data_IF_533909475324
#
_entry.id   IF_533909475324
#
_cell.length_a   1.000
_cell.length_b   1.000
_cell.length_c   1.000
_cell.angle_alpha   90.00
_cell.angle_beta   90.00
_cell.angle_gamma   90.00
#
_symmetry.space_group_name_H-M   'P 1'
#
loop_
_entity.id
_entity.type
_entity.pdbx_description
1 polymer ?
#
# COMPACT_ATOMS: atom_id res chain seq x y z
N UNK A 1 -51.39 10.52 -51.28
CA UNK A 1 -51.48 10.18 -50.02
C UNK A 1 -50.35 9.70 -49.29
N UNK A 2 -49.04 9.70 -48.73
CA UNK A 2 -48.40 8.85 -48.14
C UNK A 2 -47.81 9.69 -47.05
N UNK A 3 -48.14 9.31 -46.04
CA UNK A 3 -48.04 9.73 -44.17
C UNK A 3 -46.30 9.21 -44.13
N UNK A 4 -45.34 10.03 -43.89
CA UNK A 4 -44.17 10.20 -43.84
C UNK A 4 -44.39 9.33 -41.89
N UNK A 5 -44.37 8.38 -41.74
CA UNK A 5 -44.49 8.17 -39.70
C UNK A 5 -42.83 8.21 -39.63
N UNK A 6 -43.18 9.55 -39.08
CA UNK A 6 -41.67 9.65 -37.86
C UNK A 6 -41.30 9.07 -36.74
N UNK A 7 -41.00 7.91 -36.79
CA UNK A 7 -40.39 6.92 -35.84
C UNK A 7 -39.60 7.95 -34.82
N UNK A 8 -39.62 7.85 -33.53
CA UNK A 8 -38.71 8.58 -32.79
C UNK A 8 -37.58 7.76 -32.52
N UNK A 9 -36.24 8.76 -33.07
CA UNK A 9 -34.98 8.24 -32.74
C UNK A 9 -34.97 7.99 -31.39
N UNK A 10 -34.94 6.46 -30.54
CA UNK A 10 -34.53 6.30 -29.30
C UNK A 10 -33.00 7.21 -29.22
N UNK A 11 -33.17 8.61 -28.89
CA UNK A 11 -31.80 7.82 -28.31
C UNK A 11 -31.12 7.63 -27.22
N UNK A 12 -30.38 6.49 -27.79
CA UNK A 12 -29.43 5.48 -26.47
C UNK A 12 -28.85 6.34 -25.89
N UNK A 13 -29.01 6.66 -24.44
CA UNK A 13 -28.29 7.35 -23.38
C UNK A 13 -26.72 6.52 -23.43
N UNK A 14 -25.70 7.53 -24.01
CA UNK A 14 -24.51 6.76 -22.92
C UNK A 14 -23.73 6.98 -22.07
N UNK A 15 -24.26 6.73 -20.96
CA UNK A 15 -24.03 6.68 -19.64
C UNK A 15 -24.13 6.06 -18.48
N UNK A 16 -23.79 4.75 -18.97
CA UNK A 16 -23.61 4.02 -17.42
C UNK A 16 -21.71 3.75 -17.07
N UNK A 17 -21.14 3.96 -18.57
CA UNK A 17 -19.57 3.31 -17.61
C UNK A 17 -18.88 4.27 -17.31
N UNK A 18 -19.32 5.85 -17.25
CA UNK A 18 -18.38 7.11 -16.53
C UNK A 18 -18.90 6.93 -14.83
N UNK A 19 -19.92 6.46 -14.94
CA UNK A 19 -20.14 6.75 -13.39
C UNK A 19 -19.69 5.76 -12.47
N UNK A 20 -19.46 4.66 -12.90
CA UNK A 20 -19.16 3.29 -12.08
C UNK A 20 -17.43 3.55 -12.04
N UNK A 21 -16.70 3.95 -12.92
CA UNK A 21 -15.65 4.17 -12.73
C UNK A 21 -14.62 5.02 -11.83
N UNK A 22 -16.25 6.15 -11.70
CA UNK A 22 -15.63 7.07 -10.69
C UNK A 22 -15.68 6.85 -9.34
N UNK A 23 -16.71 5.96 -8.54
CA UNK A 23 -17.01 5.35 -7.69
C UNK A 23 -15.88 4.52 -6.92
N UNK A 24 -15.41 3.73 -7.74
CA UNK A 24 -14.95 2.47 -7.98
C UNK A 24 -13.56 2.80 -7.28
N UNK A 25 -12.95 3.93 -8.35
CA UNK A 25 -11.70 4.61 -8.15
C UNK A 25 -11.74 5.22 -6.61
N UNK A 26 -12.95 6.12 -6.13
CA UNK A 26 -13.27 6.43 -4.79
C UNK A 26 -13.03 5.86 -3.93
N UNK A 27 -13.43 4.93 -3.80
CA UNK A 27 -12.91 3.20 -2.86
C UNK A 27 -11.69 2.76 -2.85
N UNK A 28 -10.90 2.68 -3.89
CA UNK A 28 -9.83 2.62 -3.66
C UNK A 28 -8.78 3.71 -2.95
N UNK A 29 -9.28 4.67 -3.38
CA UNK A 29 -8.32 5.76 -2.18
C UNK A 29 -8.88 5.42 -1.42
N UNK A 30 -10.45 5.78 -0.68
CA UNK A 30 -10.71 5.19 1.35
C UNK A 30 -9.66 4.01 1.25
N UNK A 31 -9.77 3.16 1.05
CA UNK A 31 -9.49 1.82 0.84
C UNK A 31 -7.82 2.22 1.51
N UNK A 32 -6.91 2.42 0.29
CA UNK A 32 -5.58 2.83 0.63
C UNK A 32 -5.28 3.96 1.57
N UNK A 33 -6.25 4.88 1.58
CA UNK A 33 -6.12 5.70 3.15
C UNK A 33 -6.47 5.31 4.39
N UNK A 34 -7.28 4.15 4.48
CA UNK A 34 -7.30 3.67 5.47
C UNK A 34 -5.98 2.57 6.28
N UNK A 35 -5.46 2.25 5.47
CA UNK A 35 -3.63 1.38 5.65
C UNK A 35 -2.88 2.37 5.97
N UNK A 36 -2.58 3.92 5.49
CA UNK A 36 -2.14 4.90 5.82
C UNK A 36 -2.74 5.88 7.16
N UNK A 37 -3.73 5.33 7.79
CA UNK A 37 -3.92 5.51 8.75
C UNK A 37 -4.04 4.41 10.12
N UNK A 38 -4.10 3.57 9.71
CA UNK A 38 -3.96 2.41 10.25
C UNK A 38 -2.01 2.00 10.58
N UNK A 39 -1.63 2.31 10.08
CA UNK A 39 -0.09 2.33 9.77
C UNK A 39 0.24 3.31 11.03
N UNK A 40 -0.28 4.68 10.62
CA UNK A 40 0.35 6.19 11.91
C UNK A 40 -0.36 5.57 13.21
N UNK A 41 -1.22 4.80 13.13
CA UNK A 41 -2.23 4.45 14.41
C UNK A 41 -1.46 3.44 15.08
N UNK A 42 -0.73 2.28 14.39
CA UNK A 42 0.31 1.45 14.69
C UNK A 42 1.45 2.20 15.31
N UNK A 43 2.36 3.11 14.81
CA UNK A 43 3.03 4.00 15.10
C UNK A 43 2.83 4.43 16.64
N UNK A 44 1.73 5.09 16.51
CA UNK A 44 1.07 6.03 17.91
C UNK A 44 0.87 4.52 19.25
N UNK A 45 0.34 3.60 18.93
CA UNK A 45 -0.40 2.37 19.78
C UNK A 45 1.52 1.76 20.18
N UNK A 46 2.20 1.19 19.40
CA UNK A 46 3.72 1.08 19.77
C UNK A 46 4.35 2.10 20.45
N UNK A 47 4.02 3.51 20.11
CA UNK A 47 5.07 4.13 21.08
C UNK A 47 4.38 4.59 22.58
N UNK A 48 3.18 4.85 22.51
CA UNK A 48 2.66 4.99 23.94
C UNK A 48 2.54 3.65 24.59
N UNK A 49 2.23 2.35 23.91
CA UNK A 49 2.48 1.29 24.85
C UNK A 49 3.70 1.08 24.64
N UNK A 50 5.07 1.47 24.48
CA UNK A 50 6.12 1.17 24.66
C UNK A 50 6.66 1.49 26.39
N UNK A 51 7.16 0.54 27.08
CA UNK A 51 7.67 1.02 28.30
C UNK A 51 9.05 1.19 28.72
N UNK A 52 8.97 2.77 29.17
CA UNK A 52 9.80 4.09 29.13
C UNK A 52 11.31 3.26 29.33
N UNK A 53 11.61 2.28 29.41
CA UNK A 53 13.05 1.52 29.93
C UNK A 53 13.80 0.75 28.43
N UNK A 54 13.05 0.74 27.36
CA UNK A 54 13.58 0.50 25.86
C UNK A 54 14.53 1.15 24.91
N UNK A 55 15.50 0.96 24.81
CA UNK A 55 16.48 1.89 24.25
C UNK A 55 15.85 1.84 22.49
N UNK A 56 15.27 2.47 22.12
CA UNK A 56 15.19 3.24 20.47
C UNK A 56 13.36 2.80 20.62
N UNK A 57 12.86 2.80 21.22
CA UNK A 57 11.43 2.36 21.25
C UNK A 57 10.49 3.63 20.44
N UNK A 58 10.82 4.58 19.55
CA UNK A 58 10.63 5.57 18.80
C UNK A 58 11.06 5.03 17.14
N UNK A 59 12.06 4.40 17.43
CA UNK A 59 12.42 3.44 15.95
C UNK A 59 11.31 2.42 15.70
N UNK A 60 11.91 1.43 16.53
CA UNK A 60 10.68 0.29 16.43
C UNK A 60 9.55 0.70 16.30
N UNK A 61 9.05 1.83 16.64
CA UNK A 61 7.62 1.76 16.50
C UNK A 61 7.74 2.50 14.77
N UNK A 62 7.97 2.91 14.75
CA UNK A 62 8.16 3.74 13.56
C UNK A 62 8.36 2.16 12.27
N UNK A 63 9.54 1.32 12.32
CA UNK A 63 9.62 0.23 11.60
C UNK A 63 8.67 -0.90 11.84
N UNK A 64 8.12 -0.80 12.31
CA UNK A 64 6.31 -1.37 12.40
C UNK A 64 5.27 -0.95 11.94
N UNK A 65 4.95 0.95 11.81
CA UNK A 65 3.69 0.75 11.30
C UNK A 65 3.54 1.73 10.08
N UNK A 66 5.14 2.24 9.77
CA UNK A 66 5.70 2.54 8.43
C UNK A 66 5.12 1.78 7.54
N UNK A 67 5.63 0.56 7.20
CA UNK A 67 5.46 -0.33 5.87
C UNK A 67 3.99 -0.51 5.96
N UNK A 68 3.35 -0.52 6.78
CA UNK A 68 1.67 -0.27 6.13
C UNK A 68 1.66 0.99 5.74
N UNK A 69 1.87 2.19 5.82
CA UNK A 69 1.03 3.06 5.68
C UNK A 69 2.07 3.56 4.43
N UNK A 70 3.38 2.75 3.81
CA UNK A 70 4.10 3.21 2.54
C UNK A 70 3.29 1.84 1.62
N UNK A 71 3.11 0.68 1.87
CA UNK A 71 2.10 -0.07 1.25
C UNK A 71 0.88 0.57 0.56
N UNK A 72 -0.05 1.41 1.54
CA UNK A 72 -1.24 1.67 1.59
C UNK A 72 -0.85 2.68 0.56
N UNK A 73 -0.16 3.64 0.79
CA UNK A 73 0.24 5.05 -0.67
C UNK A 73 0.24 4.24 -1.90
N UNK A 74 1.24 3.02 -2.01
CA UNK A 74 1.36 2.64 -3.07
C UNK A 74 0.33 2.29 -3.43
N UNK A 75 -0.56 1.14 -3.15
CA UNK A 75 -1.89 0.66 -3.67
C UNK A 75 -2.66 1.71 -3.97
N UNK A 76 -2.59 3.03 -3.24
CA UNK A 76 -3.88 4.10 -3.64
C UNK A 76 -2.99 4.64 -5.02
N UNK A 77 -1.63 5.29 -4.91
CA UNK A 77 -1.13 5.54 -6.25
C UNK A 77 -1.13 4.76 -7.40
N UNK A 78 -1.22 3.39 -6.99
CA UNK A 78 -1.89 2.28 -8.41
C UNK A 78 -3.17 2.73 -8.73
N UNK A 79 -4.04 2.61 -7.42
CA UNK A 79 -5.66 3.00 -8.08
C UNK A 79 -5.50 3.86 -9.01
N UNK A 80 -5.25 5.23 -8.58
CA UNK A 80 -5.07 6.83 -8.86
C UNK A 80 -4.87 7.09 -9.97
N UNK A 81 -3.32 6.03 -10.58
CA UNK A 81 -2.80 6.30 -11.80
C UNK A 81 -2.72 5.39 -13.06
N UNK A 82 -4.07 4.52 -12.50
CA UNK A 82 -4.26 3.54 -13.60
C UNK A 82 -3.26 2.28 -14.12
N UNK A 83 -2.95 1.75 -12.69
CA UNK A 83 -1.59 1.30 -12.55
C UNK A 83 -1.97 -0.36 -11.78
N UNK A 84 -2.79 -0.81 -12.37
CA UNK A 84 -3.24 -2.04 -11.40
C UNK A 84 -1.44 -2.90 -11.01
N UNK A 85 -0.79 -2.86 -11.60
CA UNK A 85 0.51 -3.81 -11.59
C UNK A 85 0.81 -3.32 -9.86
N UNK A 86 0.82 -1.57 -10.26
CA UNK A 86 1.80 -1.52 -8.25
C UNK A 86 0.03 -2.01 -7.38
N UNK A 87 -0.85 -1.57 -7.65
CA UNK A 87 -1.77 -1.94 -6.57
C UNK A 87 -1.78 -3.31 -6.02
N UNK A 88 -1.67 -4.54 -7.17
CA UNK A 88 -1.90 -5.72 -7.11
C UNK A 88 -0.58 -6.04 -5.86
N UNK A 89 0.55 -5.50 -6.29
CA UNK A 89 2.04 -6.49 -5.57
C UNK A 89 2.40 -5.78 -4.51
N UNK A 90 1.55 -3.90 -4.22
CA UNK A 90 1.79 -3.57 -2.89
C UNK A 90 0.87 -3.81 -1.47
N UNK A 91 -0.61 -4.72 -2.59
CA UNK A 91 -1.51 -4.78 -1.53
C UNK A 91 -1.79 -6.55 -1.04
N UNK A 92 -0.72 -7.20 -1.66
CA UNK A 92 -0.32 -8.70 -1.44
C UNK A 92 0.28 -8.43 0.03
N UNK A 93 1.95 -7.78 -0.17
CA UNK A 93 1.93 -7.82 1.19
C UNK A 93 1.51 -7.76 2.25
N UNK A 94 0.28 -6.38 1.85
CA UNK A 94 -0.31 -5.60 2.76
C UNK A 94 -0.92 -6.67 3.80
N UNK A 95 -1.61 -7.77 2.36
CA UNK A 95 -3.03 -8.95 3.09
C UNK A 95 -1.86 -9.73 4.42
N UNK A 96 -0.20 -10.12 3.51
CA UNK A 96 -0.43 -11.52 4.52
C UNK A 96 0.53 -10.57 6.07
N UNK A 97 1.15 -9.19 5.83
CA UNK A 97 1.19 -7.91 7.22
C UNK A 97 -0.25 -7.83 8.21
N UNK A 98 -1.29 -7.73 7.75
CA UNK A 98 -2.20 -8.01 8.40
C UNK A 98 -2.64 -9.04 9.26
N UNK A 99 -2.06 -9.95 8.83
CA UNK A 99 -2.81 -11.27 9.01
C UNK A 99 -1.60 -11.63 10.59
N UNK A 100 -0.60 -10.45 10.96
CA UNK A 100 0.19 -11.10 11.86
C UNK A 100 -0.13 -10.58 13.01
N UNK A 101 -1.11 -9.67 13.38
CA UNK A 101 -2.03 -9.27 14.73
C UNK A 101 -3.30 -9.74 14.54
N UNK A 102 -3.93 -9.82 15.39
CA UNK A 102 -5.47 -9.85 15.79
C UNK A 102 -5.78 -8.82 15.61
N UNK A 103 -5.20 -7.34 15.76
CA UNK A 103 -5.67 -5.95 15.24
C UNK A 103 -5.73 -5.22 14.21
N UNK A 104 -5.30 -6.12 13.40
CA UNK A 104 -4.99 -5.88 12.17
C UNK A 104 -5.57 -6.75 10.79
N UNK A 105 -5.94 -7.61 11.77
CA UNK A 105 -6.26 -8.91 10.84
C UNK A 105 -7.77 -8.55 10.34
N UNK A 106 -8.72 -7.50 11.15
CA UNK A 106 -9.96 -6.91 10.11
C UNK A 106 -9.80 -5.59 8.75
N UNK A 107 -8.40 -5.72 8.64
CA UNK A 107 -8.04 -4.93 7.30
C UNK A 107 -7.70 -6.16 6.25
N UNK A 108 -7.77 -7.30 6.91
CA UNK A 108 -7.25 -8.40 5.75
C UNK A 108 -8.62 -8.28 4.40
N UNK A 109 -10.05 -7.64 4.60
CA UNK A 109 -10.77 -7.81 3.52
C UNK A 109 -10.10 -6.74 2.51
N UNK A 110 -9.93 -5.70 3.14
CA UNK A 110 -9.15 -4.36 2.41
C UNK A 110 -8.26 -4.00 1.77
N UNK A 111 -7.31 -5.37 2.04
CA UNK A 111 -6.02 -5.52 1.68
C UNK A 111 -6.42 -6.76 0.20
N UNK A 112 -7.28 -7.39 0.10
CA UNK A 112 -7.75 -8.28 -1.02
C UNK A 112 -8.41 -7.73 -1.67
N UNK A 113 -9.69 -6.61 -1.26
CA UNK A 113 -10.38 -5.82 -2.21
C UNK A 113 -9.25 -5.08 -3.03
N UNK A 114 -8.52 -4.59 -2.70
CA UNK A 114 -7.47 -3.74 -3.34
C UNK A 114 -6.64 -4.58 -4.13
N UNK A 115 -6.20 -5.82 -3.69
CA UNK A 115 -5.58 -7.24 -4.33
C UNK A 115 -6.21 -7.19 -5.84
N UNK A 116 -7.60 -7.89 -5.86
CA UNK A 116 -8.75 -8.27 -6.38
C UNK A 116 -8.63 -7.18 -7.95
N UNK A 117 -8.80 -5.98 -7.17
CA UNK A 117 -9.37 -5.04 -7.93
C UNK A 117 -7.71 -4.96 -8.63
N UNK A 118 -6.69 -4.98 -8.27
CA UNK A 118 -5.28 -4.70 -9.30
C UNK A 118 -5.17 -6.08 -9.97
N UNK A 119 -5.34 -7.33 -9.86
CA UNK A 119 -5.90 -8.01 -10.48
C UNK A 119 -6.54 -8.25 -11.72
N UNK A 120 -7.60 -7.75 -11.24
CA UNK A 120 -8.47 -7.68 -12.42
C UNK A 120 -8.47 -6.56 -13.67
N UNK A 121 -7.75 -5.55 -12.90
CA UNK A 121 -6.92 -4.50 -13.87
C UNK A 121 -6.18 -4.88 -14.84
N UNK A 122 -5.05 -5.97 -14.20
CA UNK A 122 -4.06 -6.82 -14.98
C UNK A 122 -4.66 -7.45 -16.12
N UNK A 123 -5.92 -8.40 -15.56
CA UNK A 123 -6.05 -9.14 -16.60
C UNK A 123 -7.20 -8.62 -17.73
N UNK A 124 -7.35 -7.67 -17.38
CA UNK A 124 -8.54 -6.90 -18.85
C UNK A 124 -7.30 -5.93 -19.56
N UNK A 125 -6.27 -6.20 -19.06
CA UNK A 125 -5.07 -5.91 -19.82
C UNK A 125 -5.13 -3.73 -19.90
N UNK A 126 -5.83 -3.34 -18.98
CA UNK A 126 -5.15 -1.87 -18.56
C UNK A 126 -3.88 -1.46 -18.29
N UNK A 127 -3.21 -1.96 -18.28
CA UNK A 127 -1.40 -1.66 -18.22
C UNK A 127 -1.38 -1.96 -19.90
N UNK A 128 -1.13 -0.87 -20.42
CA UNK A 128 -0.64 -1.15 -22.31
C UNK A 128 0.38 -1.15 -22.38
N UNK A 129 1.64 -1.01 -21.29
CA UNK A 129 2.99 -1.61 -21.28
C UNK A 129 3.87 -1.44 -20.44
N UNK A 130 4.04 -2.54 -19.17
CA UNK A 130 5.09 -2.21 -18.45
C UNK A 130 6.63 -1.70 -19.04
N UNK A 131 6.97 -0.98 -19.10
CA UNK A 131 8.66 -0.90 -18.94
C UNK A 131 9.72 -1.43 -17.86
N UNK A 132 10.69 -2.10 -18.59
CA UNK A 132 11.17 -2.92 -17.32
C UNK A 132 11.60 -2.45 -15.75
N UNK A 133 11.78 -1.04 -16.41
CA UNK A 133 11.13 0.30 -14.92
C UNK A 133 10.29 -0.13 -14.11
N UNK A 134 8.94 -0.06 -14.53
CA UNK A 134 7.67 -0.15 -13.74
C UNK A 134 7.75 -1.51 -13.36
N UNK A 135 8.07 -2.56 -13.90
CA UNK A 135 8.18 -4.08 -13.48
C UNK A 135 8.70 -4.28 -12.46
N UNK A 136 10.30 -3.59 -12.11
CA UNK A 136 11.24 -3.92 -11.28
C UNK A 136 10.76 -2.81 -10.31
N UNK A 137 10.17 -1.98 -10.55
CA UNK A 137 9.47 -0.63 -9.14
C UNK A 137 8.24 -1.42 -8.69
N UNK A 138 7.56 -1.77 -9.03
CA UNK A 138 6.16 -2.59 -8.39
C UNK A 138 6.58 -4.02 -7.86
N UNK A 139 7.58 -4.59 -8.34
CA UNK A 139 8.38 -6.04 -7.71
C UNK A 139 8.61 -5.53 -6.41
N UNK A 140 9.69 -4.13 -6.63
CA UNK A 140 11.42 -4.49 -5.85
C UNK A 140 10.90 -3.40 -4.48
N UNK A 141 10.12 -2.91 -4.46
CA UNK A 141 9.64 -1.69 -3.53
C UNK A 141 8.77 -1.79 -2.51
N UNK A 142 7.29 -3.31 -2.99
CA UNK A 142 6.90 -3.47 -2.19
C UNK A 142 8.09 -5.24 -1.50
N UNK A 143 8.51 -5.40 -2.30
CA UNK A 143 9.29 -6.85 -1.62
C UNK A 143 10.23 -6.26 -0.76
N UNK A 144 11.49 -5.52 -0.59
CA UNK A 144 12.18 -4.83 0.46
C UNK A 144 11.55 -4.21 1.49
N UNK A 145 10.27 -4.03 1.43
CA UNK A 145 9.29 -3.43 2.68
C UNK A 145 9.14 -4.74 3.21
N UNK A 146 8.37 -5.91 2.36
CA UNK A 146 8.00 -7.03 3.44
C UNK A 146 9.72 -7.76 4.49
N UNK A 147 10.86 -7.28 3.27
CA UNK A 147 11.84 -7.94 3.65
C UNK A 147 12.23 -7.18 5.21
N UNK A 148 12.56 -5.99 5.12
CA UNK A 148 12.40 -5.08 5.91
C UNK A 148 11.72 -5.75 7.05
N UNK A 149 10.38 -5.93 7.23
CA UNK A 149 9.41 -5.70 8.16
C UNK A 149 9.43 -7.36 8.90
N UNK A 150 10.01 -8.18 8.05
CA UNK A 150 9.88 -9.68 8.34
C UNK A 150 11.12 -9.98 9.24
N UNK A 151 12.56 -8.68 8.73
CA UNK A 151 13.48 -9.15 9.37
C UNK A 151 13.26 -8.43 11.06
N UNK A 152 12.53 -7.36 10.79
CA UNK A 152 11.92 -7.20 12.44
C UNK A 152 11.35 -7.90 13.62
N UNK A 153 10.43 -8.72 12.59
CA UNK A 153 9.78 -9.77 13.49
C UNK A 153 10.41 -11.43 13.74
N UNK A 154 11.42 -11.24 12.90
CA UNK A 154 12.21 -12.49 13.29
C UNK A 154 13.41 -12.47 14.43
N UNK A 155 13.45 -10.91 15.20
CA UNK A 155 14.42 -10.95 15.90
C UNK A 155 13.27 -10.46 17.01
N UNK A 156 12.40 -9.77 17.26
CA UNK A 156 11.48 -9.74 18.40
C UNK A 156 11.16 -11.34 18.68
N UNK A 157 11.69 -11.08 19.99
CA UNK A 157 11.46 -12.49 21.10
C UNK A 157 9.68 -12.69 21.27
N UNK A 158 9.18 -14.36 20.26
CA UNK A 158 8.02 -13.91 20.93
C UNK A 158 7.25 -13.86 22.16
N UNK A 159 8.30 -14.11 22.82
CA UNK A 159 8.40 -13.79 25.06
C UNK A 159 7.57 -12.37 25.37
N UNK A 160 7.89 -11.38 24.55
CA UNK A 160 7.91 -10.02 24.66
C UNK A 160 6.53 -9.76 24.52
N UNK A 161 5.47 -10.47 23.60
CA UNK A 161 4.49 -10.64 23.66
C UNK A 161 3.03 -11.14 23.95
N UNK A 162 3.82 -12.12 25.48
CA UNK A 162 3.01 -12.57 25.86
C UNK A 162 2.66 -11.87 27.41
N UNK A 163 1.55 -11.10 27.29
CA UNK A 163 1.30 -10.20 28.88
C UNK A 163 1.96 -11.28 29.79
N UNK A 164 2.66 -10.67 30.62
CA UNK A 164 3.33 -11.23 31.72
C UNK A 164 2.82 -11.17 32.90
N UNK A 165 2.90 -12.07 33.57
CA UNK A 165 3.67 -11.58 34.91
C UNK A 165 5.12 -12.56 35.23
N UNK A 166 5.24 -13.23 34.35
CA UNK A 166 6.81 -13.97 34.66
C UNK A 166 7.78 -13.58 33.40
N UNK A 167 8.45 -12.76 32.91
CA UNK A 167 9.24 -12.67 31.58
C UNK A 167 10.57 -12.29 31.94
N UNK A 168 12.09 -13.20 31.60
CA UNK A 168 12.81 -12.41 32.39
C UNK A 168 13.73 -11.61 30.91
N UNK A 169 13.91 -10.71 30.85
CA UNK A 169 14.61 -9.90 30.04
C UNK A 169 15.80 -10.37 29.94
N UNK A 170 15.80 -11.21 28.18
CA UNK A 170 16.98 -11.85 27.73
C UNK A 170 17.44 -10.79 27.00
N UNK A 171 18.41 -10.89 26.79
CA UNK A 171 19.57 -9.93 25.85
C UNK A 171 19.42 -9.82 24.55
N UNK A 172 18.68 -10.64 23.85
CA UNK A 172 17.86 -10.93 22.76
C UNK A 172 16.57 -9.80 22.12
N UNK A 173 16.46 -9.21 23.13
CA UNK A 173 15.32 -8.71 23.14
C UNK A 173 14.99 -6.88 22.53
N UNK A 174 16.17 -6.58 21.93
CA UNK A 174 16.57 -5.59 21.05
C UNK A 174 16.15 -5.45 19.60
N UNK A 175 15.19 -4.61 19.94
CA UNK A 175 15.55 -4.70 18.13
C UNK A 175 16.36 -3.88 17.81
N UNK A 176 18.13 -4.40 16.76
CA UNK A 176 18.53 -3.39 16.67
C UNK A 176 18.37 -1.99 16.01
N UNK A 177 18.88 -1.19 16.48
CA UNK A 177 19.19 -0.16 16.10
C UNK A 177 19.40 0.09 14.15
N UNK A 178 20.27 -1.13 13.47
CA UNK A 178 20.62 -1.63 12.39
C UNK A 178 18.94 -2.26 11.52
N UNK A 179 18.17 -2.56 12.54
CA UNK A 179 17.06 -3.17 11.89
C UNK A 179 16.18 -2.44 11.48
N UNK A 180 15.80 -1.41 12.44
CA UNK A 180 15.37 -0.24 12.61
C UNK A 180 15.72 0.75 11.33
N UNK A 181 16.34 0.78 11.36
CA UNK A 181 17.26 1.67 9.96
C UNK A 181 17.44 0.99 8.49
N UNK A 182 17.26 -0.38 8.69
CA UNK A 182 16.89 -0.92 7.65
C UNK A 182 15.44 -0.97 6.96
N UNK A 183 14.80 -1.49 7.87
CA UNK A 183 13.01 -0.66 7.77
C UNK A 183 12.82 0.70 7.23
N UNK A 184 13.19 1.67 8.14
CA UNK A 184 13.05 2.87 7.80
C UNK A 184 13.75 3.18 6.74
N UNK A 185 15.26 2.38 6.15
CA UNK A 185 15.62 3.06 5.21
C UNK A 185 15.03 2.57 3.92
N UNK A 186 14.68 1.34 3.85
CA UNK A 186 13.30 0.67 3.03
C UNK A 186 12.41 1.52 2.32
N UNK A 187 11.30 1.72 3.69
CA UNK A 187 10.74 2.90 3.73
C UNK A 187 11.10 4.22 2.81
N UNK A 188 12.28 4.57 3.31
CA UNK A 188 12.22 5.94 2.81
C UNK A 188 13.10 5.78 1.07
N UNK A 189 13.65 5.08 1.29
CA UNK A 189 13.40 4.44 -0.27
C UNK A 189 12.82 4.49 -1.18
N UNK A 190 11.63 3.60 -0.76
CA UNK A 190 10.23 3.50 -1.59
C UNK A 190 9.75 4.79 -1.25
N UNK A 191 9.32 5.59 -0.77
CA UNK A 191 9.12 6.82 -0.86
C UNK A 191 9.68 7.74 -1.77
N UNK A 192 10.79 7.81 -1.83
CA UNK A 192 11.72 8.80 -2.61
C UNK A 192 11.92 8.21 -3.67
N UNK A 193 12.10 7.01 -3.94
CA UNK A 193 11.88 6.57 -5.54
C UNK A 193 10.33 6.36 -5.83
N UNK A 194 9.14 6.72 -5.28
CA UNK A 194 7.80 7.23 -5.94
C UNK A 194 7.57 8.05 -5.70
N UNK A 195 8.42 9.20 -5.47
CA UNK A 195 8.02 10.87 -5.35
C UNK A 195 8.51 11.18 -6.83
N UNK A 196 10.03 10.55 -7.04
CA UNK A 196 11.02 10.93 -8.16
C UNK A 196 10.03 10.47 -9.35
N UNK A 197 9.85 9.03 -9.74
CA UNK A 197 9.24 8.56 -10.76
C UNK A 197 7.92 9.38 -10.72
N UNK A 198 6.86 9.94 -10.05
CA UNK A 198 5.28 10.68 -9.76
C UNK A 198 6.39 12.01 -11.14
N UNK A 199 7.31 12.82 -10.45
CA UNK A 199 7.95 13.68 -10.76
C UNK A 199 8.70 13.59 -12.02
N UNK A 200 8.84 12.59 -12.62
CA UNK A 200 9.80 12.25 -14.30
C UNK A 200 8.26 12.04 -15.01
N UNK A 201 7.45 11.89 -14.57
CA UNK A 201 6.24 11.18 -15.41
C UNK A 201 5.22 12.62 -15.87
N UNK A 202 5.21 13.77 -15.02
CA UNK A 202 4.68 14.97 -14.90
C UNK A 202 5.92 15.91 -16.06
N UNK A 203 6.84 15.41 -15.93
CA UNK A 203 7.93 16.66 -16.98
C UNK A 203 7.61 16.01 -17.87
N UNK A 204 7.79 14.50 -18.54
CA UNK A 204 8.01 14.16 -19.61
C UNK A 204 6.64 14.78 -20.55
N UNK A 205 5.12 14.27 -19.57
CA UNK A 205 3.65 14.84 -20.20
C UNK A 205 3.69 16.31 -20.59
N UNK A 206 4.79 16.94 -19.99
CA UNK A 206 4.88 18.55 -20.42
C UNK A 206 5.47 19.18 -21.22
N UNK A 207 7.01 18.29 -21.75
CA UNK A 207 7.57 18.00 -22.80
C UNK A 207 7.10 17.84 -23.73
N UNK A 208 6.24 16.95 -24.22
CA UNK A 208 5.21 16.32 -25.02
C UNK A 208 4.36 16.85 -25.61
N UNK A 209 4.03 18.02 -24.68
CA UNK A 209 2.61 18.64 -24.97
C UNK A 209 3.23 20.31 -25.58
N UNK A 210 4.69 20.70 -25.70
CA UNK A 210 5.66 21.92 -26.38
C UNK A 210 5.48 21.59 -27.74
N UNK A 211 5.91 20.29 -28.27
CA UNK A 211 5.94 19.79 -29.78
C UNK A 211 4.79 19.66 -30.48
#
# INVERSE_FOLDING_TARGET
MDGDVHGPAAARDPEPATRESTWLQRLEEVAGLIFVLAGLGLVIIHYLGGSERLPNAELGALAFGAPYSTLGLLAMLGGRSGRPALMATSSMPLMFMCMVSWVTILLVPIAVFLFVRGAIGLGAGRQRHLGWEELCLSSVLPAALVLAFGCLLFHQDPVSWRSGEHSFASTSDHVTVFESALSLGAVVLSVAVSVFWIVLERDRKRSSNQV
#
